data_IF_872258113248
#
_entry.id   IF_872258113248
#
_cell.length_a   1.000
_cell.length_b   1.000
_cell.length_c   1.000
_cell.angle_alpha   90.00
_cell.angle_beta   90.00
_cell.angle_gamma   90.00
#
_symmetry.space_group_name_H-M   'P 1'
#
loop_
_entity.id
_entity.type
_entity.pdbx_description
1 polymer ?
#
# COMPACT_ATOMS: atom_id res chain seq x y z
N UNK A 1 18.00 -25.84 10.11
CA UNK A 1 17.34 -25.37 8.40
C UNK A 1 16.74 -24.14 8.79
N UNK A 2 16.21 -23.32 7.81
CA UNK A 2 15.47 -21.96 8.35
C UNK A 2 13.78 -22.85 8.72
N UNK A 3 13.46 -22.01 9.39
CA UNK A 3 11.55 -22.33 9.29
C UNK A 3 11.22 -22.61 8.21
N UNK A 4 10.31 -23.45 7.30
CA UNK A 4 9.66 -23.27 6.22
C UNK A 4 8.66 -21.98 6.36
N UNK A 5 8.03 -22.03 7.63
CA UNK A 5 7.18 -21.16 7.31
C UNK A 5 7.52 -19.63 7.06
N UNK A 6 8.75 -18.88 8.01
CA UNK A 6 9.43 -18.10 7.87
C UNK A 6 9.99 -17.56 6.64
N UNK A 7 10.41 -18.87 5.65
CA UNK A 7 10.78 -18.73 4.62
C UNK A 7 9.92 -18.23 3.31
N UNK A 8 8.43 -19.20 3.79
CA UNK A 8 7.28 -18.51 3.17
C UNK A 8 7.18 -16.79 3.14
N UNK A 9 6.91 -16.54 4.19
CA UNK A 9 6.61 -15.04 4.81
C UNK A 9 7.89 -13.76 4.05
N UNK A 10 9.16 -14.38 4.31
CA UNK A 10 9.93 -13.74 3.70
C UNK A 10 9.42 -13.53 2.21
N UNK A 11 9.54 -14.34 1.57
CA UNK A 11 9.46 -14.92 -0.01
C UNK A 11 7.82 -13.43 -0.56
N UNK A 12 7.22 -14.12 0.32
CA UNK A 12 5.79 -12.91 0.09
C UNK A 12 5.69 -11.79 0.27
N UNK A 13 6.76 -11.34 1.35
CA UNK A 13 7.18 -10.24 1.50
C UNK A 13 7.46 -9.35 0.63
N UNK A 14 8.52 -10.12 -0.18
CA UNK A 14 9.30 -9.58 -1.59
C UNK A 14 8.35 -9.53 -2.60
N UNK A 15 7.50 -10.42 -2.65
CA UNK A 15 6.85 -10.58 -4.23
C UNK A 15 5.42 -9.57 -4.13
N UNK A 16 5.11 -9.22 -2.38
CA UNK A 16 4.37 -7.88 -2.52
C UNK A 16 5.10 -6.48 -2.96
N UNK A 17 6.30 -6.43 -1.95
CA UNK A 17 7.65 -5.28 -2.30
C UNK A 17 7.61 -5.26 -3.92
N UNK A 18 7.83 -6.17 -4.56
CA UNK A 18 8.05 -5.82 -6.48
C UNK A 18 6.73 -5.37 -6.74
N UNK A 19 6.05 -6.15 -6.76
CA UNK A 19 4.27 -6.29 -7.46
C UNK A 19 4.28 -4.80 -6.82
N UNK A 20 4.01 -4.37 -5.63
CA UNK A 20 3.03 -2.84 -5.43
C UNK A 20 4.17 -1.57 -5.41
N UNK A 21 5.72 -1.88 -5.71
CA UNK A 21 6.74 -0.81 -5.70
C UNK A 21 6.18 0.34 -6.94
N UNK A 22 5.66 -0.35 -8.20
CA UNK A 22 5.02 0.47 -9.10
C UNK A 22 4.14 1.58 -8.71
N UNK A 23 2.80 0.99 -8.03
CA UNK A 23 1.45 1.41 -8.02
C UNK A 23 2.19 2.55 -6.23
N UNK A 24 2.63 2.63 -5.62
CA UNK A 24 3.19 3.45 -4.66
C UNK A 24 3.98 4.37 -5.05
N UNK A 25 4.98 3.96 -6.33
CA UNK A 25 5.65 4.98 -6.74
C UNK A 25 4.90 6.34 -7.30
N UNK A 26 3.91 5.63 -8.40
CA UNK A 26 2.25 6.50 -8.88
C UNK A 26 2.12 7.21 -8.17
N UNK A 27 1.46 6.65 -6.80
CA UNK A 27 0.98 7.01 -5.28
C UNK A 27 1.53 8.37 -4.96
N UNK A 28 2.78 7.97 -4.80
CA UNK A 28 3.93 9.10 -4.11
C UNK A 28 3.68 10.42 -5.24
N UNK A 29 3.75 9.86 -5.98
CA UNK A 29 4.40 11.06 -7.38
C UNK A 29 3.02 12.07 -7.14
N UNK A 30 2.16 11.74 -7.34
CA UNK A 30 0.69 12.63 -7.51
C UNK A 30 0.33 13.55 -6.13
N UNK A 31 0.73 13.31 -5.31
CA UNK A 31 1.43 13.60 -3.94
C UNK A 31 2.53 14.85 -4.13
N UNK A 32 3.25 14.83 -4.79
CA UNK A 32 4.89 16.21 -5.20
C UNK A 32 3.92 17.46 -5.82
N UNK A 33 4.31 18.22 -4.93
CA UNK A 33 3.50 19.80 -5.09
C UNK A 33 4.21 20.06 -7.06
N UNK A 34 2.93 20.56 -7.40
CA UNK A 34 2.79 21.18 -8.94
C UNK A 34 2.37 19.73 -9.88
N UNK A 35 1.53 18.42 -9.02
CA UNK A 35 1.68 17.25 -9.85
C UNK A 35 0.33 16.69 -9.22
N UNK A 36 -0.39 17.30 -8.22
CA UNK A 36 -1.55 16.97 -7.40
C UNK A 36 -2.82 16.19 -8.65
N UNK A 37 -3.13 15.29 -8.29
CA UNK A 37 -4.09 14.77 -8.80
C UNK A 37 -4.85 13.76 -7.90
N UNK A 38 -6.10 14.03 -7.81
CA UNK A 38 -6.72 13.67 -6.24
C UNK A 38 -7.69 12.25 -7.16
N UNK A 39 -7.78 12.03 -8.43
CA UNK A 39 -8.35 11.15 -9.02
C UNK A 39 -7.28 9.44 -9.13
N UNK A 40 -6.07 10.20 -9.47
CA UNK A 40 -4.83 9.49 -9.48
C UNK A 40 -4.96 8.59 -8.23
N UNK A 41 -4.42 9.52 -6.83
CA UNK A 41 -4.53 9.39 -5.74
C UNK A 41 -5.54 8.27 -5.21
N UNK A 42 -6.82 8.61 -5.40
CA UNK A 42 -7.67 7.88 -5.06
C UNK A 42 -7.83 6.30 -5.57
N UNK A 43 -7.40 6.17 -7.09
CA UNK A 43 -7.42 5.03 -7.98
C UNK A 43 -5.90 4.24 -7.46
N UNK A 44 -5.33 4.94 -7.35
CA UNK A 44 -4.00 4.28 -6.39
C UNK A 44 -3.74 3.47 -5.13
N UNK A 45 -4.43 4.24 -4.27
CA UNK A 45 -4.66 3.69 -2.91
C UNK A 45 -6.07 2.65 -3.20
N UNK A 46 -7.09 3.01 -3.89
CA UNK A 46 -7.98 1.59 -4.26
C UNK A 46 -7.24 0.24 -4.52
N UNK A 47 -6.26 0.25 -5.64
CA UNK A 47 -5.43 -0.98 -6.42
C UNK A 47 -4.64 -1.65 -5.08
N UNK A 48 -4.22 -0.44 -3.92
CA UNK A 48 -3.41 -1.34 -3.16
C UNK A 48 -4.31 -2.23 -1.88
N UNK A 49 -5.51 -1.58 -1.90
CA UNK A 49 -6.59 -2.16 -0.98
C UNK A 49 -6.96 -3.13 -1.36
N UNK A 50 -7.18 -3.30 -2.81
CA UNK A 50 -8.04 -4.76 -3.28
C UNK A 50 -6.97 -5.64 -3.57
N UNK A 51 -5.35 -5.45 -3.41
CA UNK A 51 -4.55 -6.35 -3.71
C UNK A 51 -4.75 -6.88 -2.10
N UNK A 52 -4.42 -6.80 -1.58
CA UNK A 52 -4.09 -7.13 0.10
C UNK A 52 -5.76 -7.94 0.21
N UNK A 53 -6.93 -7.12 -0.39
CA UNK A 53 -7.96 -8.21 0.10
C UNK A 53 -8.73 -9.22 -0.74
N UNK A 54 -7.74 -9.51 -1.91
CA UNK A 54 -7.40 -10.67 -3.02
C UNK A 54 -6.84 -11.39 -2.47
N UNK A 55 -5.35 -11.18 -2.09
CA UNK A 55 -4.42 -12.09 -2.02
C UNK A 55 -5.11 -12.57 -0.14
N UNK A 56 -5.53 -12.21 0.60
CA UNK A 56 -5.56 -12.82 1.67
C UNK A 56 -7.15 -13.79 1.38
N UNK A 57 -8.03 -13.22 0.32
CA UNK A 57 -8.81 -14.60 -0.49
C UNK A 57 -8.34 -15.33 -1.45
N UNK A 58 -7.04 -15.26 -1.56
CA UNK A 58 -6.66 -16.40 -2.40
C UNK A 58 -7.26 -16.15 -4.34
N UNK A 59 -8.06 -14.54 -4.78
CA UNK A 59 -8.30 -14.08 -5.48
C UNK A 59 -7.25 -13.68 -6.35
N UNK A 60 -7.24 -14.30 -7.72
CA UNK A 60 -6.09 -14.28 -8.79
C UNK A 60 -6.63 -12.20 -9.71
N UNK A 61 -7.93 -12.19 -9.38
CA UNK A 61 -8.28 -11.00 -9.84
C UNK A 61 -8.58 -9.56 -8.57
N UNK A 62 -7.83 -8.52 -8.26
CA UNK A 62 -7.90 -7.73 -7.34
C UNK A 62 -9.52 -6.62 -7.59
N UNK A 63 -9.41 -6.27 -9.01
CA UNK A 63 -10.38 -5.43 -9.48
C UNK A 63 -11.68 -6.12 -9.74
N UNK A 64 -12.10 -7.53 -8.92
CA UNK A 64 -13.17 -7.92 -8.71
C UNK A 64 -13.64 -7.54 -7.46
N UNK A 65 -12.89 -6.81 -6.27
CA UNK A 65 -12.93 -6.28 -4.71
C UNK A 65 -13.76 -5.54 -5.21
N UNK A 66 -15.19 -5.22 -4.68
CA UNK A 66 -15.92 -4.12 -4.54
C UNK A 66 -15.81 -3.10 -3.46
N UNK A 67 -15.69 -1.81 -3.37
CA UNK A 67 -15.57 -0.83 -2.58
C UNK A 67 -16.25 -1.37 -1.32
N UNK A 68 -17.48 -1.49 -1.65
CA UNK A 68 -18.72 -1.67 -0.74
C UNK A 68 -18.75 -3.08 -0.01
N UNK A 69 -17.27 -3.89 -0.50
CA UNK A 69 -16.52 -4.91 0.55
C UNK A 69 -16.34 -4.54 2.03
N UNK A 70 -16.83 -5.36 3.20
CA UNK A 70 -16.29 -4.99 4.43
C UNK A 70 -15.04 -5.23 4.65
N UNK A 71 -14.09 -6.19 4.40
CA UNK A 71 -12.91 -6.10 4.30
C UNK A 71 -11.94 -5.26 3.27
N UNK A 72 -12.52 -4.77 2.73
CA UNK A 72 -12.15 -3.54 1.34
C UNK A 72 -12.13 -2.54 2.23
N UNK A 73 -13.48 -2.07 3.14
CA UNK A 73 -13.52 -0.99 3.85
C UNK A 73 -12.52 -1.06 5.18
N UNK A 74 -12.45 -1.76 5.83
CA UNK A 74 -11.46 -1.97 6.78
C UNK A 74 -10.31 -2.12 6.25
N UNK A 75 -9.32 -2.18 5.66
CA UNK A 75 -8.36 -2.18 5.43
C UNK A 75 -8.31 -0.86 4.35
N UNK A 76 -8.38 -0.11 3.94
CA UNK A 76 -9.42 1.60 3.59
C UNK A 76 -8.81 2.47 4.55
N UNK A 77 -9.62 2.43 6.00
CA UNK A 77 -9.87 2.65 6.75
C UNK A 77 -8.60 2.76 7.07
N UNK A 78 -8.24 1.93 7.57
CA UNK A 78 -7.24 1.81 8.50
C UNK A 78 -5.88 2.28 8.03
N UNK A 79 -5.71 1.87 6.58
CA UNK A 79 -4.28 2.72 5.65
C UNK A 79 -4.81 4.18 5.25
N UNK A 80 -5.81 4.56 5.34
CA UNK A 80 -6.08 6.14 5.22
C UNK A 80 -5.50 6.57 6.25
N UNK A 81 -5.41 6.27 7.36
CA UNK A 81 -4.30 6.99 8.15
C UNK A 81 -3.11 7.35 8.03
N UNK A 82 -2.29 6.35 7.23
CA UNK A 82 -1.02 6.57 7.17
C UNK A 82 -0.72 7.75 5.43
N UNK A 83 -1.55 7.50 4.91
CA UNK A 83 -1.93 8.32 3.79
C UNK A 83 -2.52 10.06 3.81
N UNK A 84 -3.19 9.99 5.00
CA UNK A 84 -3.50 11.61 5.09
C UNK A 84 -2.15 12.40 5.75
N UNK A 85 -1.31 11.48 6.30
CA UNK A 85 0.37 11.69 6.95
C UNK A 85 0.89 11.52 6.79
N UNK A 86 1.46 11.36 5.12
CA UNK A 86 2.50 11.02 4.72
C UNK A 86 3.97 11.70 4.95
N UNK A 87 3.85 12.96 5.22
CA UNK A 87 4.89 13.73 6.03
C UNK A 87 5.61 13.36 7.32
N UNK A 88 4.76 13.05 7.95
CA UNK A 88 4.32 12.83 9.80
C UNK A 88 4.87 10.97 9.47
N UNK A 89 4.63 10.35 8.98
CA UNK A 89 4.52 8.68 9.05
C UNK A 89 5.91 8.29 7.85
N UNK A 90 6.09 9.12 7.19
CA UNK A 90 7.39 8.60 6.25
C UNK A 90 8.32 9.72 5.81
N UNK A 91 8.18 11.03 6.40
CA UNK A 91 8.81 12.28 5.88
C UNK A 91 8.72 12.30 4.47
N UNK A 92 7.58 12.02 3.75
CA UNK A 92 7.25 12.90 2.47
C UNK A 92 7.63 14.54 2.55
N UNK A 93 8.16 14.73 1.86
CA UNK A 93 7.91 16.19 1.73
C UNK A 93 7.05 17.25 1.35
N UNK A 94 6.57 17.98 1.79
CA UNK A 94 5.38 19.02 2.08
C UNK A 94 6.33 19.92 0.70
N UNK A 95 7.47 20.05 0.72
CA UNK A 95 7.74 21.13 -0.56
C UNK A 95 9.31 20.56 -1.45
N UNK A 96 9.51 20.71 -2.30
CA UNK A 96 10.53 20.34 -3.31
C UNK A 96 10.54 18.50 -3.84
N UNK A 97 11.71 18.44 -4.13
CA UNK A 97 11.63 16.58 -4.79
C UNK A 97 11.93 15.92 -3.76
N UNK A 98 10.92 14.91 -3.69
CA UNK A 98 10.72 13.48 -3.04
C UNK A 98 11.81 12.53 -3.17
N UNK A 99 12.58 12.12 -2.40
CA UNK A 99 13.60 10.90 -2.94
C UNK A 99 13.06 9.40 -2.80
N UNK A 100 11.94 9.02 -3.99
CA UNK A 100 11.29 7.86 -3.96
C UNK A 100 12.04 6.45 -3.86
N UNK A 101 13.49 6.37 -3.62
CA UNK A 101 14.24 5.49 -3.92
C UNK A 101 14.14 4.81 -2.17
N UNK A 102 14.17 6.06 -1.11
CA UNK A 102 13.71 6.16 0.32
C UNK A 102 12.42 5.66 0.44
N UNK A 103 11.56 6.42 -0.44
CA UNK A 103 10.08 6.90 -0.06
C UNK A 103 9.44 5.43 -0.43
N UNK A 104 9.50 5.40 -1.58
CA UNK A 104 8.79 3.46 -1.82
C UNK A 104 8.94 1.99 -0.44
N UNK A 105 9.83 2.01 0.02
CA UNK A 105 10.48 0.99 0.59
C UNK A 105 9.59 1.37 1.83
N UNK A 106 9.94 2.85 2.56
CA UNK A 106 8.94 2.71 3.70
C UNK A 106 7.46 2.97 3.84
N UNK A 107 7.07 3.59 2.48
CA UNK A 107 5.57 3.15 2.73
C UNK A 107 4.92 2.34 2.08
N UNK A 108 5.27 1.16 1.96
CA UNK A 108 5.37 -0.20 1.77
C UNK A 108 5.61 -0.79 3.11
N UNK A 109 6.66 -0.51 3.94
CA UNK A 109 6.23 -1.07 5.32
C UNK A 109 5.49 -0.85 6.17
N UNK A 110 4.85 0.60 6.33
CA UNK A 110 3.79 1.16 7.25
C UNK A 110 2.54 0.63 6.25
N UNK A 111 2.41 0.99 5.15
CA UNK A 111 1.26 0.03 4.40
C UNK A 111 0.72 -1.14 4.15
N UNK A 112 1.71 -2.14 4.56
CA UNK A 112 1.93 -3.43 4.54
C UNK A 112 1.41 -4.22 5.95
N UNK A 113 2.16 -3.34 7.16
CA UNK A 113 1.57 -3.35 8.04
C UNK A 113 0.47 -3.44 8.66
N UNK A 114 -0.31 -1.78 8.19
CA UNK A 114 -1.63 -1.66 8.64
C UNK A 114 -2.38 -2.56 7.61
N UNK A 115 -2.05 -3.08 6.71
CA UNK A 115 -3.28 -3.82 6.10
C UNK A 115 -3.16 -5.02 6.64
N UNK A 116 -1.98 -5.68 7.09
CA UNK A 116 -2.33 -7.18 7.88
C UNK A 116 -2.67 -6.94 8.61
N UNK A 117 -2.73 -5.83 9.88
CA UNK A 117 -3.65 -5.79 10.89
C UNK A 117 -4.83 -5.80 10.81
N UNK A 118 -5.33 -4.91 9.52
CA UNK A 118 -6.68 -4.75 9.71
C UNK A 118 -7.36 -6.26 9.03
N UNK A 119 -6.71 -7.33 8.66
CA UNK A 119 -7.19 -8.77 8.54
C UNK A 119 -7.10 -9.50 9.43
N UNK A 120 -6.84 -9.54 10.29
CA UNK A 120 -6.50 -10.04 11.79
C UNK A 120 -6.98 -9.80 12.85
N UNK A 121 -7.61 -8.50 12.46
CA UNK A 121 -8.88 -7.42 13.39
C UNK A 121 -10.12 -8.87 13.46
#
# INVERSE_FOLDING_TARGET
>A
MPNLVAVMHLRFDAACRIYLAPIIARYLLVHQEGRWDGVEKAIRHRELCQFYVAVHRGQLDPEAIQETDALYCEVHDVTQSLTDHLDEAIGFPLVGRPDYDRLIPLFFERFHALALEAMES
#
